data_IF_810928192460
#
_entry.id   IF_810928192460
#
_cell.length_a   1.000
_cell.length_b   1.000
_cell.length_c   1.000
_cell.angle_alpha   90.00
_cell.angle_beta   90.00
_cell.angle_gamma   90.00
#
_symmetry.space_group_name_H-M   'P 1'
#
loop_
_entity.id
_entity.type
_entity.pdbx_description
1 polymer ?
#
# COMPACT_ATOMS: atom_id res chain seq x y z
N UNK A 1 -13.95 -15.13 -10.55
CA UNK A 1 -14.29 -15.02 -10.18
C UNK A 1 -15.04 -14.72 -8.82
N UNK A 2 -14.93 -13.92 -8.32
CA UNK A 2 -14.94 -13.58 -6.41
C UNK A 2 -16.38 -12.92 -5.85
N UNK A 3 -16.85 -14.19 -5.10
CA UNK A 3 -18.30 -13.82 -4.45
C UNK A 3 -18.37 -13.38 -2.88
N UNK A 4 -19.40 -12.29 -3.19
CA UNK A 4 -19.19 -11.59 -2.00
C UNK A 4 -20.16 -12.15 -0.96
N UNK A 5 -19.45 -12.00 0.40
CA UNK A 5 -20.48 -13.00 1.02
C UNK A 5 -21.55 -12.72 2.07
N UNK A 6 -22.03 -13.81 1.67
CA UNK A 6 -23.59 -13.96 1.98
C UNK A 6 -24.02 -13.68 3.57
N UNK A 7 -25.20 -12.42 3.61
CA UNK A 7 -25.53 -11.93 4.90
C UNK A 7 -26.56 -11.78 4.95
N UNK A 8 -26.79 -12.09 6.24
CA UNK A 8 -28.61 -12.44 6.79
C UNK A 8 -29.34 -10.88 6.92
N UNK A 9 -30.73 -11.43 6.42
CA UNK A 9 -31.06 -10.23 6.32
C UNK A 9 -31.62 -9.84 7.68
N UNK A 10 -31.55 -10.24 8.47
CA UNK A 10 -31.74 -9.23 10.00
C UNK A 10 -30.81 -8.72 10.19
N UNK A 11 -29.33 -8.76 9.91
CA UNK A 11 -28.11 -8.19 9.73
C UNK A 11 -28.03 -6.98 8.69
N UNK A 12 -28.80 -7.05 7.49
CA UNK A 12 -28.45 -6.34 6.75
C UNK A 12 -30.05 -5.05 6.83
N UNK A 13 -31.13 -5.43 7.26
CA UNK A 13 -32.19 -4.88 7.81
C UNK A 13 -31.79 -3.58 9.10
N UNK A 14 -30.72 -4.05 10.05
CA UNK A 14 -30.47 -3.53 11.17
C UNK A 14 -29.37 -2.48 11.13
N UNK A 15 -28.64 -2.56 9.31
CA UNK A 15 -27.67 -1.51 8.83
C UNK A 15 -28.55 0.08 8.90
N UNK A 16 -28.08 0.86 9.44
CA UNK A 16 -28.13 2.64 9.76
C UNK A 16 -28.34 3.11 8.41
N UNK A 17 -29.09 3.63 7.98
CA UNK A 17 -30.12 4.03 6.66
C UNK A 17 -28.48 5.10 6.21
N UNK A 18 -27.61 6.12 6.99
CA UNK A 18 -27.23 6.82 6.86
C UNK A 18 -25.46 5.98 6.02
N UNK A 19 -25.46 4.77 6.98
CA UNK A 19 -24.36 4.04 6.29
C UNK A 19 -24.78 3.11 5.21
N UNK A 20 -26.12 2.67 5.09
CA UNK A 20 -25.90 1.64 4.56
C UNK A 20 -25.35 0.95 2.67
N UNK A 21 -25.52 2.54 2.28
CA UNK A 21 -24.86 2.84 0.97
C UNK A 21 -26.05 3.43 0.06
N UNK A 22 -27.30 3.46 0.00
CA UNK A 22 -28.09 4.46 -0.14
C UNK A 22 -27.45 5.94 -0.46
N UNK A 23 -28.27 6.25 -1.95
CA UNK A 23 -27.61 7.76 -2.04
C UNK A 23 -28.21 8.55 -0.97
N UNK A 24 -27.74 10.17 -1.03
CA UNK A 24 -27.49 11.27 0.02
C UNK A 24 -29.00 11.55 -0.27
N UNK A 25 -29.65 11.84 -1.24
CA UNK A 25 -30.71 12.16 -1.31
C UNK A 25 -32.07 11.55 -0.72
N UNK A 26 -32.13 10.18 -0.82
CA UNK A 26 -32.50 8.90 -0.47
C UNK A 26 -32.55 9.37 1.00
N UNK A 27 -31.23 9.05 1.85
CA UNK A 27 -31.07 9.39 2.98
C UNK A 27 -31.84 10.64 3.97
N UNK A 28 -31.36 11.42 3.26
CA UNK A 28 -31.48 12.97 3.58
C UNK A 28 -33.46 12.92 3.32
N UNK A 29 -33.87 12.75 2.10
CA UNK A 29 -35.64 12.46 2.65
C UNK A 29 -36.41 11.29 3.21
N UNK A 30 -35.69 10.41 3.89
CA UNK A 30 -36.45 9.51 4.92
C UNK A 30 -35.54 9.70 6.46
N UNK A 31 -34.82 10.83 6.49
CA UNK A 31 -34.30 11.20 8.10
C UNK A 31 -35.39 11.56 8.61
N UNK A 32 -36.03 12.64 8.25
CA UNK A 32 -37.21 12.90 9.11
C UNK A 32 -38.04 12.65 9.79
N UNK A 33 -38.46 11.39 9.11
CA UNK A 33 -39.75 10.56 9.54
C UNK A 33 -39.01 9.44 10.29
N UNK A 34 -38.37 9.16 10.90
CA UNK A 34 -37.87 8.58 12.00
C UNK A 34 -37.52 7.33 11.13
N UNK A 35 -37.14 6.96 10.07
CA UNK A 35 -36.84 5.73 9.03
C UNK A 35 -35.20 5.88 9.46
N UNK A 36 -34.26 5.26 10.65
CA UNK A 36 -33.43 5.00 10.85
C UNK A 36 -32.63 4.19 10.42
N UNK A 37 -32.95 2.71 10.15
CA UNK A 37 -32.55 1.45 9.49
C UNK A 37 -33.07 1.18 8.29
N UNK A 38 -32.11 0.30 7.53
CA UNK A 38 -32.68 -0.24 6.00
C UNK A 38 -34.11 -1.52 6.08
N UNK A 39 -34.36 -1.77 7.35
CA UNK A 39 -35.54 -2.13 8.02
C UNK A 39 -36.84 -1.20 7.94
N UNK A 40 -36.50 -0.10 8.92
CA UNK A 40 -37.67 0.77 8.38
C UNK A 40 -37.92 1.06 6.97
N UNK A 41 -36.96 1.63 6.44
CA UNK A 41 -37.36 1.63 4.59
C UNK A 41 -37.90 0.47 4.36
N UNK A 42 -37.37 -0.16 4.36
CA UNK A 42 -38.50 -1.84 3.81
C UNK A 42 -39.61 -2.17 3.58
N UNK A 43 -40.15 -1.64 5.27
CA UNK A 43 -41.40 -1.91 5.51
C UNK A 43 -42.58 -0.65 4.60
N UNK A 44 -41.66 0.08 3.64
CA UNK A 44 -42.73 1.34 3.71
C UNK A 44 -43.03 0.66 1.92
N UNK A 45 -44.45 1.19 1.48
CA UNK A 45 -44.22 0.65 0.49
C UNK A 45 -44.53 1.83 -0.58
N UNK A 46 -43.82 1.67 -1.72
CA UNK A 46 -44.21 2.94 -3.08
C UNK A 46 -44.68 4.14 -2.94
N UNK A 47 -45.77 3.78 -2.37
CA UNK A 47 -46.81 5.37 -2.53
C UNK A 47 -46.51 5.79 -0.69
N UNK A 48 -46.17 5.22 0.39
CA UNK A 48 -45.71 6.27 1.55
C UNK A 48 -44.23 6.99 1.04
N UNK A 49 -43.51 5.91 0.43
CA UNK A 49 -41.93 6.01 0.09
C UNK A 49 -42.41 7.48 -0.87
N UNK A 50 -43.52 7.76 -1.86
CA UNK A 50 -43.49 8.84 -2.49
C UNK A 50 -44.07 10.02 -1.93
N UNK A 51 -44.49 9.93 -0.91
CA UNK A 51 -44.88 11.04 0.00
C UNK A 51 -43.95 11.85 0.40
N UNK A 52 -42.89 11.14 0.66
CA UNK A 52 -41.89 12.09 1.53
C UNK A 52 -41.19 13.16 0.36
N UNK A 53 -41.06 14.33 1.10
CA UNK A 53 -40.21 15.24 0.48
C UNK A 53 -38.93 15.40 -0.07
N UNK A 54 -38.75 15.64 -1.43
CA UNK A 54 -37.88 15.58 -2.33
C UNK A 54 -37.63 13.71 -3.02
N UNK A 55 -37.93 12.81 -2.44
CA UNK A 55 -38.34 11.62 -2.87
C UNK A 55 -38.63 11.19 -4.60
N UNK A 56 -38.10 11.38 -5.43
CA UNK A 56 -38.98 11.13 -6.38
C UNK A 56 -38.89 9.87 -7.43
N UNK A 57 -39.32 9.34 -8.52
CA UNK A 57 -39.30 8.25 -9.14
C UNK A 57 -37.58 7.85 -8.90
N UNK A 58 -36.84 8.31 -9.45
CA UNK A 58 -35.81 8.01 -9.31
C UNK A 58 -34.77 7.71 -8.20
N UNK A 59 -35.24 8.59 -7.05
CA UNK A 59 -34.73 7.84 -5.60
C UNK A 59 -35.88 6.54 -5.59
N UNK A 60 -36.73 6.40 -5.65
CA UNK A 60 -37.72 4.97 -5.73
C UNK A 60 -36.57 3.62 -6.09
N UNK A 61 -36.50 4.41 -7.62
CA UNK A 61 -35.44 3.53 -8.24
C UNK A 61 -34.40 2.74 -7.50
N UNK A 62 -33.77 3.67 -7.14
CA UNK A 62 -32.29 3.52 -6.70
C UNK A 62 -32.53 2.39 -5.10
N UNK A 63 -34.06 2.76 -4.45
CA UNK A 63 -34.25 2.36 -3.37
C UNK A 63 -34.40 0.70 -4.42
N UNK A 64 -35.29 0.44 -4.86
CA UNK A 64 -35.33 -0.44 -5.48
C UNK A 64 -33.86 -2.06 -5.62
N UNK A 65 -33.08 -0.76 -6.79
CA UNK A 65 -31.65 -1.48 -7.03
C UNK A 65 -31.06 -1.77 -5.47
N UNK A 66 -30.74 -1.00 -4.99
CA UNK A 66 -30.49 -1.39 -3.52
C UNK A 66 -30.67 -2.82 -2.84
N UNK A 67 -32.02 -2.65 -2.93
CA UNK A 67 -32.69 -3.66 -2.41
C UNK A 67 -32.42 -5.00 -3.01
N UNK A 68 -32.74 -5.30 -4.14
CA UNK A 68 -32.09 -6.51 -5.68
C UNK A 68 -30.77 -6.87 -5.51
N UNK A 69 -29.81 -6.16 -5.06
CA UNK A 69 -28.63 -6.47 -4.88
C UNK A 69 -28.23 -7.02 -3.63
N UNK A 70 -28.78 -5.96 -2.16
CA UNK A 70 -29.23 -7.01 -1.14
C UNK A 70 -30.10 -7.96 -0.80
N UNK A 71 -30.74 -8.91 -1.65
CA UNK A 71 -31.38 -9.63 -2.06
C UNK A 71 -30.23 -10.88 -2.67
N UNK A 72 -29.30 -10.04 -3.64
CA UNK A 72 -28.34 -11.11 -4.34
C UNK A 72 -27.60 -11.53 -3.43
N UNK A 73 -26.94 -10.45 -2.15
CA UNK A 73 -26.20 -10.79 -1.56
C UNK A 73 -26.50 -11.61 -0.64
N UNK A 74 -28.11 -11.56 0.30
CA UNK A 74 -28.45 -12.48 0.89
C UNK A 74 -28.52 -14.05 0.69
N UNK A 75 -28.44 -14.16 -0.49
CA UNK A 75 -28.44 -15.41 -1.27
C UNK A 75 -27.26 -16.22 -1.85
N UNK A 76 -25.87 -15.20 -1.66
CA UNK A 76 -25.05 -15.33 -1.64
C UNK A 76 -24.61 -15.48 -3.20
N UNK A 77 -25.36 -15.11 -3.93
CA UNK A 77 -25.20 -14.77 -5.63
C UNK A 77 -23.96 -14.49 -5.81
N UNK A 78 -24.64 -12.81 -5.61
CA UNK A 78 -23.47 -11.67 -5.99
C UNK A 78 -21.85 -12.21 -6.07
N UNK A 79 -21.56 -11.76 -6.93
CA UNK A 79 -20.37 -11.85 -7.77
C UNK A 79 -19.32 -11.05 -8.47
N UNK A 80 -18.17 -10.80 -8.65
CA UNK A 80 -17.86 -10.04 -8.84
C UNK A 80 -16.40 -10.27 -10.01
N UNK A 81 -16.00 -10.17 -11.06
CA UNK A 81 -14.85 -10.40 -12.13
C UNK A 81 -13.77 -9.49 -11.90
N UNK A 82 -14.28 -8.42 -12.01
CA UNK A 82 -12.59 -7.00 -12.04
C UNK A 82 -13.18 -6.37 -10.45
N UNK A 83 -12.45 -5.55 -10.29
CA UNK A 83 -12.83 -4.86 -9.47
C UNK A 83 -13.38 -2.92 -9.79
N UNK A 84 -13.14 -2.73 -10.72
CA UNK A 84 -13.70 -2.36 -12.39
C UNK A 84 -15.72 -2.28 -11.96
N UNK A 85 -15.89 -3.69 -11.82
CA UNK A 85 -17.36 -3.92 -11.74
C UNK A 85 -18.14 -2.87 -10.17
N UNK A 86 -17.30 -2.84 -9.33
CA UNK A 86 -17.22 -2.79 -8.16
C UNK A 86 -17.81 -1.03 -8.10
N UNK A 87 -16.50 -0.48 -9.11
CA UNK A 87 -16.44 0.99 -8.85
C UNK A 87 -17.57 1.47 -9.97
N UNK A 88 -17.66 1.14 -10.54
CA UNK A 88 -18.99 1.66 -11.80
C UNK A 88 -19.83 1.43 -10.96
N UNK A 89 -20.37 0.08 -10.23
CA UNK A 89 -21.40 -0.09 -9.52
C UNK A 89 -22.24 0.74 -8.39
N UNK A 90 -20.78 1.76 -8.08
CA UNK A 90 -21.17 2.66 -6.57
C UNK A 90 -20.85 4.14 -6.95
N UNK A 91 -19.88 4.27 -7.91
CA UNK A 91 -19.31 5.89 -8.19
C UNK A 91 -20.31 6.15 -9.65
N UNK A 92 -20.48 7.69 -9.66
CA UNK A 92 -20.76 7.80 -10.68
C UNK A 92 -19.47 8.39 -11.44
N UNK A 93 -19.49 8.78 -12.78
CA UNK A 93 -18.15 9.08 -13.84
C UNK A 93 -17.24 10.31 -13.22
N UNK A 94 -17.53 10.99 -12.73
CA UNK A 94 -16.81 12.14 -12.04
C UNK A 94 -15.73 11.77 -10.83
N UNK A 95 -16.60 10.75 -9.89
CA UNK A 95 -15.88 10.29 -9.01
C UNK A 95 -15.15 8.95 -9.36
N UNK A 96 -15.39 8.55 -10.35
CA UNK A 96 -14.52 7.67 -10.72
C UNK A 96 -13.35 7.40 -11.68
N UNK A 97 -13.74 8.52 -12.72
CA UNK A 97 -12.30 9.54 -12.86
C UNK A 97 -10.96 9.66 -12.14
N UNK A 98 -11.75 10.85 -11.36
CA UNK A 98 -10.72 10.85 -9.94
C UNK A 98 -9.81 10.30 -9.04
N UNK A 99 -10.98 8.92 -8.94
CA UNK A 99 -10.16 8.22 -8.25
C UNK A 99 -8.75 7.30 -8.88
N UNK A 100 -9.55 7.02 -10.31
CA UNK A 100 -8.37 6.03 -11.22
C UNK A 100 -7.10 7.22 -11.65
N UNK A 101 -7.05 8.71 -11.61
CA UNK A 101 -6.41 9.69 -11.82
C UNK A 101 -5.44 9.60 -10.62
N UNK A 102 -5.97 9.77 -9.75
CA UNK A 102 -5.47 10.01 -7.86
C UNK A 102 -4.84 8.28 -7.08
N UNK A 103 -5.15 7.21 -8.01
CA UNK A 103 -4.52 6.35 -7.28
C UNK A 103 -3.70 5.36 -8.62
N UNK A 104 -3.48 6.40 -9.63
CA UNK A 104 -2.49 5.80 -10.20
C UNK A 104 -3.12 4.36 -11.50
N UNK A 105 -4.68 4.33 -11.71
CA UNK A 105 -5.06 3.25 -12.35
C UNK A 105 -4.74 3.10 -13.34
N UNK A 106 -4.47 3.85 -14.68
CA UNK A 106 -4.24 3.94 -15.58
C UNK A 106 -2.69 4.45 -16.24
N UNK A 107 -2.00 4.11 -14.71
CA UNK A 107 -0.63 4.24 -14.84
C UNK A 107 0.30 3.13 -15.16
N UNK A 108 1.53 3.21 -15.88
CA UNK A 108 2.45 2.22 -16.52
C UNK A 108 3.37 2.09 -15.44
N UNK A 109 3.70 2.94 -14.41
CA UNK A 109 4.58 3.08 -13.21
C UNK A 109 4.18 2.03 -12.17
N UNK A 110 5.56 1.62 -11.73
CA UNK A 110 5.31 0.61 -10.72
C UNK A 110 5.33 1.30 -9.13
N UNK A 111 5.47 2.68 -9.40
CA UNK A 111 5.57 3.55 -8.06
C UNK A 111 4.53 3.28 -7.23
N UNK A 112 4.69 2.91 -6.05
CA UNK A 112 3.65 3.00 -4.68
C UNK A 112 3.56 4.55 -4.30
N UNK A 113 2.53 5.41 -4.91
CA UNK A 113 2.41 6.73 -4.39
C UNK A 113 0.52 7.31 -4.44
N UNK A 114 0.32 8.22 -3.57
CA UNK A 114 -1.11 8.55 -3.02
C UNK A 114 -1.02 9.74 -3.97
N UNK A 115 0.26 10.18 -4.63
CA UNK A 115 -0.05 10.95 -5.11
C UNK A 115 0.57 11.15 -6.97
N UNK A 116 -0.32 9.78 -7.35
CA UNK A 116 0.07 9.84 -8.78
C UNK A 116 0.22 11.05 -9.70
N UNK A 117 -1.06 11.46 -9.94
CA UNK A 117 -1.29 12.84 -10.28
C UNK A 117 -2.00 13.50 -9.13
N UNK A 118 -1.26 14.75 -9.20
CA UNK A 118 -2.12 15.33 -7.56
C UNK A 118 -3.53 16.21 -8.13
N UNK A 119 -4.11 16.81 -7.15
CA UNK A 119 -5.44 17.43 -7.00
C UNK A 119 -5.61 18.29 -7.85
N UNK A 120 -4.50 19.51 -8.18
CA UNK A 120 -4.01 20.52 -8.97
C UNK A 120 -4.42 20.00 -10.28
N UNK A 121 -3.41 18.72 -10.66
CA UNK A 121 -3.17 18.30 -12.07
C UNK A 121 -4.89 18.14 -12.97
N UNK A 122 -5.14 17.27 -11.72
CA UNK A 122 -6.73 16.31 -12.16
C UNK A 122 -7.70 17.93 -12.21
N UNK A 123 -7.43 18.69 -11.90
CA UNK A 123 -8.64 19.66 -11.80
C UNK A 123 -8.44 20.84 -12.64
N UNK A 124 -6.89 20.72 -13.06
CA UNK A 124 -6.47 21.49 -14.49
C UNK A 124 -7.30 20.54 -15.62
N UNK A 125 -6.38 19.53 -15.70
CA UNK A 125 -7.44 18.11 -16.76
C UNK A 125 -9.06 18.38 -16.66
N UNK A 126 -9.97 18.51 -15.62
CA UNK A 126 -11.29 18.62 -15.72
C UNK A 126 -11.99 19.56 -15.84
N UNK A 127 -10.71 21.41 -15.53
CA UNK A 127 -11.59 22.36 -15.80
C UNK A 127 -12.23 22.36 -14.58
N UNK A 128 -11.88 22.01 -13.09
CA UNK A 128 -12.51 21.74 -11.89
C UNK A 128 -11.01 22.29 -10.72
N UNK A 129 -11.50 23.52 -9.79
CA UNK A 129 -10.43 23.78 -8.97
C UNK A 129 -10.22 22.61 -7.99
N UNK A 130 -8.92 22.82 -7.57
CA UNK A 130 -8.35 21.89 -6.58
C UNK A 130 -9.53 21.56 -5.50
N UNK A 131 -9.99 22.40 -4.70
CA UNK A 131 -11.11 21.59 -3.49
C UNK A 131 -11.99 20.99 -3.93
N UNK A 132 -12.78 21.22 -5.43
CA UNK A 132 -13.96 20.97 -5.83
C UNK A 132 -12.96 19.12 -6.12
N UNK A 133 -12.06 19.11 -6.66
CA UNK A 133 -11.45 17.62 -6.67
C UNK A 133 -11.60 16.62 -5.72
N UNK A 134 -10.78 17.69 -4.32
CA UNK A 134 -10.93 17.06 -3.09
C UNK A 134 -12.28 16.60 -2.68
N UNK A 135 -13.67 17.17 -2.81
CA UNK A 135 -14.71 16.85 -2.30
C UNK A 135 -15.00 15.44 -2.92
N UNK A 136 -14.97 15.56 -4.66
CA UNK A 136 -15.20 14.55 -5.20
C UNK A 136 -14.73 13.25 -4.64
N UNK A 137 -13.26 13.46 -4.54
CA UNK A 137 -12.37 12.11 -4.05
C UNK A 137 -12.93 11.41 -2.67
N UNK A 138 -13.14 12.64 -2.13
CA UNK A 138 -13.73 12.51 -0.44
C UNK A 138 -15.51 11.55 -0.48
N UNK A 139 -16.06 12.14 -1.10
CA UNK A 139 -17.25 11.75 -1.70
C UNK A 139 -17.27 10.31 -2.18
N UNK A 140 -16.59 9.91 -3.06
CA UNK A 140 -16.09 8.71 -4.14
C UNK A 140 -15.74 7.91 -2.62
N UNK A 141 -14.65 8.18 -1.97
CA UNK A 141 -14.30 7.49 -0.49
C UNK A 141 -15.34 7.51 0.51
N UNK A 142 -15.70 7.71 0.43
CA UNK A 142 -17.19 7.71 1.50
C UNK A 142 -17.89 6.98 1.36
N UNK A 143 -18.66 6.77 -0.30
CA UNK A 143 -19.17 5.60 -0.84
C UNK A 143 -18.85 4.42 -1.10
N UNK A 144 -17.62 4.02 -1.01
CA UNK A 144 -17.08 2.74 -0.63
C UNK A 144 -16.70 2.41 0.17
N UNK A 145 -16.47 3.12 1.25
CA UNK A 145 -17.14 3.13 2.79
C UNK A 145 -18.20 2.49 3.44
N UNK A 146 -19.31 2.89 2.43
CA UNK A 146 -20.46 2.05 2.30
C UNK A 146 -20.57 0.87 3.37
N UNK A 147 -21.56 0.28 3.71
CA UNK A 147 -21.53 -0.96 4.54
C UNK A 147 -21.68 -1.98 3.15
N UNK A 148 -22.93 -1.71 2.09
CA UNK A 148 -22.86 -2.42 0.93
C UNK A 148 -21.49 -2.21 0.15
N UNK A 149 -21.24 -1.42 -0.08
CA UNK A 149 -19.81 -1.44 -0.82
C UNK A 149 -18.74 -2.16 -0.06
N UNK A 150 -18.62 -2.28 1.16
CA UNK A 150 -17.81 -3.01 1.86
C UNK A 150 -18.13 -4.39 1.81
N UNK A 151 -18.99 -5.23 1.48
CA UNK A 151 -19.20 -6.23 1.89
C UNK A 151 -18.91 -6.61 0.24
N UNK A 152 -19.11 -5.51 -0.64
CA UNK A 152 -18.95 -6.18 -2.49
C UNK A 152 -17.60 -6.34 -2.69
N UNK A 153 -16.78 -4.85 -1.75
CA UNK A 153 -15.32 -5.41 -1.97
C UNK A 153 -14.84 -5.99 -0.94
N UNK A 154 -15.13 -6.39 0.04
CA UNK A 154 -14.83 -7.96 0.82
C UNK A 154 -14.14 -9.19 0.25
N UNK A 155 -14.46 -9.31 -1.17
CA UNK A 155 -13.68 -10.89 -2.03
C UNK A 155 -12.39 -10.03 -2.55
N UNK A 156 -12.51 -8.73 -2.98
CA UNK A 156 -10.83 -7.76 -3.18
C UNK A 156 -9.85 -7.90 -2.07
N UNK A 157 -10.31 -7.66 -0.83
CA UNK A 157 -9.48 -7.70 0.58
C UNK A 157 -9.22 -9.19 0.92
N UNK A 158 -9.82 -9.66 0.53
CA UNK A 158 -9.59 -11.17 0.93
C UNK A 158 -8.79 -11.81 -0.33
N UNK A 159 -9.18 -11.44 -1.44
CA UNK A 159 -7.93 -11.41 -2.40
C UNK A 159 -6.75 -10.96 -2.45
N UNK A 160 -6.32 -9.80 -1.84
CA UNK A 160 -5.07 -8.79 -1.70
C UNK A 160 -4.29 -9.59 -0.33
N UNK A 161 -5.04 -10.07 0.93
CA UNK A 161 -4.68 -10.86 1.93
C UNK A 161 -3.82 -12.17 1.06
N UNK A 162 -4.65 -12.66 0.34
CA UNK A 162 -4.30 -14.23 0.00
C UNK A 162 -2.83 -13.88 -0.74
N UNK A 163 -3.06 -12.86 -1.74
CA UNK A 163 -1.82 -12.37 -2.59
C UNK A 163 -0.79 -12.08 -0.80
N UNK A 164 -0.59 -11.26 -0.28
CA UNK A 164 0.48 -10.97 0.54
C UNK A 164 0.55 -12.11 1.29
N UNK A 165 -0.45 -13.16 2.23
CA UNK A 165 -0.11 -14.28 2.24
C UNK A 165 1.10 -15.26 1.72
N UNK A 166 1.23 -15.61 0.33
CA UNK A 166 1.95 -15.55 -0.44
C UNK A 166 3.73 -15.32 -0.77
N UNK A 167 3.31 -14.02 -0.38
CA UNK A 167 5.06 -13.24 0.04
C UNK A 167 5.22 -12.98 1.84
N UNK A 168 4.43 -14.10 2.12
CA UNK A 168 4.59 -13.54 3.52
C UNK A 168 4.40 -12.42 4.29
N UNK A 169 3.57 -12.21 3.94
CA UNK A 169 2.67 -11.07 4.37
C UNK A 169 3.02 -9.17 4.38
N UNK A 170 4.01 -9.46 3.11
CA UNK A 170 4.61 -7.93 2.44
C UNK A 170 4.76 -7.93 1.22
N UNK A 171 4.75 -6.95 0.51
CA UNK A 171 4.51 -6.98 -0.89
C UNK A 171 5.36 -5.56 -1.79
N UNK A 172 6.38 -5.58 -2.24
CA UNK A 172 6.92 -4.53 -3.02
C UNK A 172 6.31 -3.83 -4.25
N UNK A 173 6.73 -3.05 -4.72
CA UNK A 173 5.52 -2.73 -6.33
C UNK A 173 6.02 -3.79 -7.26
N UNK A 174 7.74 -3.68 -7.36
CA UNK A 174 8.20 -4.55 -8.51
C UNK A 174 7.68 -6.11 -8.07
N UNK A 175 6.96 -6.56 -7.45
CA UNK A 175 6.86 -8.16 -7.09
C UNK A 175 4.88 -8.14 -7.72
N UNK A 176 4.42 -6.73 -7.38
CA UNK A 176 3.29 -7.27 -7.87
C UNK A 176 2.65 -6.32 -9.23
N UNK A 177 3.61 -5.76 -9.86
CA UNK A 177 3.80 -5.19 -11.50
C UNK A 177 3.40 -6.34 -12.34
N UNK A 178 4.20 -7.45 -12.08
CA UNK A 178 3.85 -9.14 -12.95
C UNK A 178 2.15 -8.81 -12.78
N UNK A 179 1.68 -8.72 -12.22
CA UNK A 179 0.20 -9.01 -11.86
C UNK A 179 -0.82 -7.92 -13.16
N UNK A 180 -0.53 -6.97 -13.51
CA UNK A 180 -1.23 -6.31 -14.18
C UNK A 180 -2.16 -6.89 -15.26
N UNK A 181 -2.37 -8.22 -15.70
CA UNK A 181 -2.63 -9.04 -16.39
C UNK A 181 -3.80 -9.80 -15.56
N UNK A 182 -3.59 -9.73 -14.12
CA UNK A 182 -4.83 -10.86 -13.76
C UNK A 182 -6.03 -10.00 -13.66
N UNK A 183 -6.96 -10.99 -14.61
CA UNK A 183 -8.86 -10.81 -14.45
C UNK A 183 -9.32 -9.48 -12.91
N UNK A 184 -8.71 -9.76 -11.85
CA UNK A 184 -9.11 -9.20 -11.00
C UNK A 184 -9.09 -7.27 -10.94
N UNK A 185 -8.00 -7.61 -11.56
CA UNK A 185 -7.56 -5.96 -11.60
C UNK A 185 -8.13 -5.16 -13.02
N UNK A 186 -8.38 -5.78 -13.87
CA UNK A 186 -9.18 -5.46 -15.05
C UNK A 186 -7.40 -4.98 -16.00
N UNK A 187 -7.62 -3.79 -16.39
CA UNK A 187 -6.53 -2.95 -17.10
C UNK A 187 -6.32 -2.03 -16.20
N UNK A 188 -6.43 -2.15 -15.23
CA UNK A 188 -6.19 -0.97 -13.44
C UNK A 188 -4.88 -1.95 -13.37
N UNK A 189 -3.61 -0.59 -12.75
CA UNK A 189 -2.42 -0.91 -11.97
C UNK A 189 -2.69 -1.64 -10.98
N UNK A 190 -1.96 -3.21 -10.56
CA UNK A 190 -1.84 -3.43 -9.47
C UNK A 190 -1.36 -2.56 -8.13
N UNK A 191 -0.86 -2.01 -8.21
CA UNK A 191 -0.34 -1.07 -7.05
C UNK A 191 -1.45 0.15 -6.73
N UNK A 192 -2.03 0.52 -7.54
CA UNK A 192 -2.89 1.52 -7.71
C UNK A 192 -4.23 0.76 -6.89
N UNK A 193 -4.52 -0.42 -7.24
CA UNK A 193 -6.06 -0.70 -6.51
C UNK A 193 -5.44 -1.05 -4.90
N UNK A 194 -4.23 -1.76 -5.25
CA UNK A 194 -3.88 -1.95 -3.60
C UNK A 194 -3.75 -0.92 -3.04
N UNK A 195 -3.26 0.45 -3.06
CA UNK A 195 -3.28 1.21 -2.40
C UNK A 195 -4.82 1.88 -2.12
N UNK A 196 -5.64 2.39 -3.67
CA UNK A 196 -7.39 1.96 -3.21
C UNK A 196 -7.81 1.44 -1.80
N UNK A 197 -7.61 -0.04 -1.81
CA UNK A 197 -7.70 -0.99 -1.13
C UNK A 197 -7.38 -0.50 0.72
N UNK A 198 -6.01 -0.26 0.60
CA UNK A 198 -5.21 0.86 1.78
C UNK A 198 -6.29 1.63 2.36
N UNK A 199 -6.59 2.80 1.61
CA UNK A 199 -7.54 3.53 2.13
C UNK A 199 -9.10 3.27 2.38
N UNK A 200 -9.43 2.31 2.22
CA UNK A 200 -10.69 1.56 2.34
C UNK A 200 -10.57 1.23 4.13
N UNK A 201 -12.05 1.56 4.88
CA UNK A 201 -12.12 0.93 6.27
C UNK A 201 -12.42 -0.69 5.51
N UNK A 202 -12.19 -1.72 6.82
CA UNK A 202 -11.75 -2.75 7.42
C UNK A 202 -11.08 -3.77 6.26
N UNK A 203 -10.18 -3.08 5.63
CA UNK A 203 -9.10 -3.70 4.57
C UNK A 203 -8.09 -4.48 5.45
N UNK A 204 -7.84 -4.09 6.32
CA UNK A 204 -6.64 -4.53 7.09
C UNK A 204 -5.53 -4.60 6.35
N UNK A 205 -5.16 -3.75 5.39
CA UNK A 205 -4.08 -3.83 4.03
C UNK A 205 -3.40 -2.31 4.95
N UNK A 206 -2.01 -2.60 4.91
CA UNK A 206 -1.23 -1.30 5.30
C UNK A 206 -0.32 -0.70 4.36
N UNK A 207 -0.40 0.52 3.70
CA UNK A 207 1.23 0.86 3.45
C UNK A 207 2.21 1.14 3.75
N UNK A 208 3.30 0.72 3.89
CA UNK A 208 4.47 1.51 4.91
C UNK A 208 5.73 1.79 3.49
N UNK A 209 5.82 2.71 3.47
CA UNK A 209 6.91 3.26 2.52
C UNK A 209 6.81 2.92 0.98
N UNK A 210 7.62 2.25 0.77
CA UNK A 210 6.52 1.73 -0.84
C UNK A 210 6.81 0.01 -1.17
N UNK A 211 6.03 -0.37 -0.13
CA UNK A 211 5.48 -1.81 -0.02
C UNK A 211 3.92 -1.49 0.71
N UNK A 212 3.15 -2.97 0.23
CA UNK A 212 2.30 -3.28 1.34
C UNK A 212 2.20 -4.14 2.28
N UNK A 213 1.49 -4.22 3.05
CA UNK A 213 1.74 -5.21 4.17
C UNK A 213 0.27 -5.71 4.91
N UNK A 214 -0.04 -7.04 5.20
CA UNK A 214 -1.05 -7.10 5.93
C UNK A 214 -0.59 -7.38 7.55
N UNK A 215 0.34 -6.68 7.80
CA UNK A 215 1.11 -6.54 9.50
C UNK A 215 1.18 -5.51 9.28
N UNK A 216 0.27 -5.16 10.72
CA UNK A 216 0.11 -3.50 11.16
C UNK A 216 1.71 -2.67 11.55
N UNK A 217 1.27 -1.42 10.92
CA UNK A 217 2.01 -0.33 10.85
C UNK A 217 2.93 -0.42 12.17
N UNK A 218 2.15 -0.64 13.29
CA UNK A 218 2.78 -0.42 14.65
C UNK A 218 4.07 -1.43 14.85
N UNK A 219 3.47 -2.69 14.39
CA UNK A 219 4.44 -3.71 14.47
C UNK A 219 5.68 -3.75 13.62
N UNK A 220 5.37 -3.38 12.27
CA UNK A 220 6.64 -2.79 11.23
C UNK A 220 7.19 -1.94 11.97
N UNK A 221 6.89 -0.69 13.02
CA UNK A 221 7.61 0.65 13.43
C UNK A 221 8.37 -0.25 14.47
N UNK A 222 7.76 -0.89 15.26
CA UNK A 222 8.52 -1.54 16.25
C UNK A 222 9.92 -2.68 15.75
N UNK A 223 9.36 -3.42 14.69
CA UNK A 223 10.72 -4.49 14.32
C UNK A 223 12.10 -3.44 13.84
N UNK A 224 11.56 -2.02 12.92
CA UNK A 224 12.02 -1.48 12.52
C UNK A 224 13.02 -0.74 13.32
N UNK A 225 12.59 -0.06 14.22
CA UNK A 225 13.57 0.49 15.72
C UNK A 225 14.40 -0.48 16.36
N UNK A 226 13.79 -1.82 16.34
CA UNK A 226 14.68 -2.52 17.23
C UNK A 226 15.97 -2.86 16.22
N UNK A 227 15.42 -3.59 14.71
CA UNK A 227 16.62 -3.43 13.86
C UNK A 227 17.76 -2.53 13.64
N UNK A 228 17.15 -1.30 13.66
CA UNK A 228 17.92 -0.22 13.22
C UNK A 228 18.45 -0.11 14.89
N UNK A 229 18.51 0.15 16.22
CA UNK A 229 19.22 -0.28 17.33
C UNK A 229 20.29 -0.73 17.37
N UNK A 230 19.45 -2.33 16.37
CA UNK A 230 20.85 -3.51 16.87
C UNK A 230 22.15 -3.07 15.64
N UNK A 231 21.34 -2.50 14.57
CA UNK A 231 22.51 -2.37 13.78
C UNK A 231 23.35 -1.49 13.78
N UNK A 232 22.93 -0.23 14.86
CA UNK A 232 23.88 0.92 15.10
C UNK A 232 24.90 0.51 16.09
N UNK A 233 24.42 -0.57 16.74
CA UNK A 233 25.25 -1.07 17.53
C UNK A 233 26.69 -1.89 17.46
N UNK A 234 26.19 -2.42 16.26
CA UNK A 234 27.55 -3.89 15.98
C UNK A 234 28.20 -2.95 14.85
N UNK A 235 28.36 -1.85 14.85
CA UNK A 235 29.61 -1.15 13.51
C UNK A 235 29.49 -1.87 12.08
N UNK A 236 29.07 -2.16 11.81
CA UNK A 236 29.37 -3.32 10.82
C UNK A 236 28.26 -4.34 9.74
N UNK A 237 28.71 -4.44 8.47
CA UNK A 237 27.60 -5.48 8.07
C UNK A 237 27.09 -6.56 8.88
N UNK A 238 25.72 -6.51 8.93
CA UNK A 238 24.85 -8.01 10.43
C UNK A 238 24.52 -8.63 8.94
N UNK A 239 24.22 -9.82 9.13
CA UNK A 239 23.78 -10.82 8.49
C UNK A 239 22.49 -11.12 8.70
N UNK A 240 21.39 -10.94 8.24
CA UNK A 240 20.04 -11.15 8.19
C UNK A 240 19.88 -12.42 9.79
N UNK A 241 20.31 -13.36 9.35
CA UNK A 241 20.24 -14.85 10.55
C UNK A 241 20.41 -13.79 11.96
N UNK A 242 21.69 -13.86 11.73
CA UNK A 242 22.14 -12.92 13.59
C UNK A 242 21.09 -11.88 13.92
N UNK A 243 20.58 -11.06 12.81
CA UNK A 243 19.68 -9.80 13.44
C UNK A 243 18.53 -10.55 13.90
N UNK A 244 18.13 -11.26 13.34
CA UNK A 244 16.77 -12.40 13.38
C UNK A 244 16.88 -12.67 14.89
N UNK A 245 17.74 -13.12 15.37
CA UNK A 245 18.58 -13.60 16.20
C UNK A 245 18.09 -12.57 17.65
N UNK A 246 18.23 -11.38 17.14
CA UNK A 246 18.34 -10.38 18.25
C UNK A 246 16.88 -9.27 18.54
N UNK A 247 15.55 -9.96 17.15
CA UNK A 247 14.79 -8.77 17.38
C UNK A 247 13.62 -9.38 17.99
N UNK A 248 12.83 -8.78 18.65
CA UNK A 248 11.74 -8.81 19.68
C UNK A 248 10.61 -9.97 18.76
N UNK A 249 9.86 -11.30 19.70
CA UNK A 249 8.91 -11.79 18.75
C UNK A 249 7.78 -10.50 18.61
N UNK A 250 7.22 -11.19 17.51
CA UNK A 250 5.96 -10.43 16.47
C UNK A 250 4.73 -11.41 16.87
N UNK A 251 3.42 -11.30 17.48
CA UNK A 251 2.80 -11.95 17.31
C UNK A 251 2.17 -12.62 15.82
N UNK A 252 1.95 -11.12 15.37
CA UNK A 252 1.31 -11.12 13.92
C UNK A 252 2.49 -12.19 12.65
N UNK A 253 3.55 -12.50 13.45
CA UNK A 253 4.31 -13.16 11.68
C UNK A 253 4.54 -14.48 12.79
N UNK A 254 3.88 -15.14 12.32
CA UNK A 254 3.92 -16.85 12.58
C UNK A 254 4.91 -17.72 12.55
N UNK A 255 6.07 -17.37 11.40
CA UNK A 255 7.46 -17.84 11.53
C UNK A 255 8.57 -16.94 11.33
N UNK A 256 9.77 -18.02 11.75
CA UNK A 256 10.88 -16.81 11.40
C UNK A 256 11.08 -16.77 9.90
N UNK A 257 10.74 -17.33 9.33
CA UNK A 257 10.56 -16.95 7.71
C UNK A 257 10.10 -15.94 6.92
N UNK A 258 9.26 -15.52 7.69
CA UNK A 258 8.27 -14.27 7.78
C UNK A 258 8.71 -13.47 8.18
N UNK A 259 9.81 -13.55 9.29
CA UNK A 259 10.11 -12.57 10.10
C UNK A 259 11.21 -11.67 9.55
N UNK A 260 12.06 -12.56 9.03
CA UNK A 260 13.38 -12.34 8.10
C UNK A 260 12.73 -11.97 6.97
N UNK A 261 11.57 -12.20 6.13
CA UNK A 261 10.81 -11.43 4.68
C UNK A 261 10.36 -10.14 5.38
N UNK A 262 9.69 -9.64 6.77
CA UNK A 262 9.51 -8.19 6.44
C UNK A 262 10.36 -7.68 7.37
N UNK A 263 11.72 -8.27 7.60
CA UNK A 263 12.70 -7.20 8.31
C UNK A 263 13.79 -7.12 7.13
N UNK A 264 13.91 -8.09 6.19
CA UNK A 264 14.34 -7.43 4.91
C UNK A 264 13.55 -6.24 4.12
N UNK A 265 12.36 -6.35 3.97
CA UNK A 265 11.66 -5.18 3.22
C UNK A 265 11.67 -3.94 3.70
N UNK A 266 11.53 -3.98 5.25
CA UNK A 266 11.42 -2.48 6.32
C UNK A 266 12.99 -1.86 6.22
N UNK A 267 13.92 -2.84 6.03
CA UNK A 267 15.76 -2.31 5.78
C UNK A 267 15.49 -2.10 4.08
N UNK A 268 15.18 -2.79 3.37
CA UNK A 268 15.32 -2.71 2.13
C UNK A 268 14.93 -1.23 1.26
N UNK A 269 13.92 -0.67 2.40
CA UNK A 269 13.32 0.49 2.02
C UNK A 269 14.04 1.47 2.61
N UNK A 270 14.81 1.71 3.68
CA UNK A 270 14.90 2.22 4.95
C UNK A 270 15.96 3.39 4.16
N UNK A 271 15.89 4.76 4.39
CA UNK A 271 16.60 5.16 3.10
C UNK A 271 18.28 5.70 3.73
N UNK A 272 18.71 5.37 5.33
CA UNK A 272 19.42 5.03 5.81
C UNK A 272 20.40 3.75 5.98
N UNK A 273 19.68 2.84 5.74
CA UNK A 273 20.48 1.89 5.63
C UNK A 273 21.22 1.12 4.06
N UNK A 274 22.32 0.80 3.92
CA UNK A 274 22.31 -0.25 2.82
C UNK A 274 22.29 -2.00 3.08
N UNK A 275 22.09 -2.21 2.31
CA UNK A 275 21.26 -4.21 1.82
C UNK A 275 22.49 -4.49 0.79
N UNK A 276 23.27 -5.55 1.68
CA UNK A 276 23.97 -6.18 0.25
C UNK A 276 22.86 -7.20 -0.43
N UNK A 277 23.95 -7.54 -1.46
CA UNK A 277 23.15 -8.66 -2.52
C UNK A 277 23.54 -10.53 -1.60
N UNK A 278 23.88 -10.51 -0.41
CA UNK A 278 24.16 -11.22 0.45
C UNK A 278 23.34 -11.76 1.46
N UNK A 279 21.83 -10.51 1.76
CA UNK A 279 21.43 -9.97 2.87
C UNK A 279 22.09 -9.92 3.94
N UNK A 280 23.03 -9.28 3.68
CA UNK A 280 23.59 -8.32 5.01
C UNK A 280 23.12 -7.03 4.85
N UNK A 281 23.08 -6.54 6.47
CA UNK A 281 22.34 -5.14 6.21
C UNK A 281 23.37 -3.93 7.31
N UNK A 282 23.22 -2.44 7.05
CA UNK A 282 24.15 -1.76 7.93
C UNK A 282 23.73 0.14 7.78
N UNK A 283 23.76 0.49 8.73
CA UNK A 283 23.50 1.96 8.67
C UNK A 283 24.77 2.27 8.31
N UNK A 284 24.32 3.55 6.93
CA UNK A 284 25.49 4.17 6.29
C UNK A 284 26.46 4.91 7.26
N UNK A 285 25.79 5.52 8.39
CA UNK A 285 27.01 6.58 9.00
C UNK A 285 27.89 6.09 10.58
N UNK A 286 27.75 4.31 10.10
CA UNK A 286 28.69 3.49 11.22
C UNK A 286 29.10 2.52 10.18
N UNK A 287 28.39 1.92 9.75
CA UNK A 287 28.54 0.36 8.77
C UNK A 287 29.10 0.71 7.86
N UNK A 288 29.15 1.98 6.99
CA UNK A 288 29.84 2.02 5.58
C UNK A 288 31.40 2.35 5.42
N UNK A 289 32.00 2.10 6.71
CA UNK A 289 33.40 2.03 6.37
C UNK A 289 33.85 1.17 6.88
N UNK A 290 33.48 0.07 8.04
CA UNK A 290 33.94 -1.48 7.88
C UNK A 290 33.86 -2.21 6.60
N UNK A 291 32.11 -1.99 5.64
CA UNK A 291 32.29 -2.50 4.41
C UNK A 291 32.83 -2.31 3.39
N UNK A 292 33.16 -0.96 3.09
CA UNK A 292 34.51 -0.38 2.81
C UNK A 292 35.67 -0.69 2.65
N UNK A 293 36.27 -0.89 3.67
CA UNK A 293 37.10 -1.99 4.44
C UNK A 293 37.34 -3.08 3.01
N UNK A 294 36.39 -4.10 3.77
CA UNK A 294 35.88 -5.40 3.15
C UNK A 294 36.71 -5.24 1.83
N UNK A 295 35.50 -4.36 1.28
CA UNK A 295 35.56 -4.23 -0.50
C UNK A 295 37.19 -3.75 -1.17
N UNK A 296 37.52 -2.61 -0.34
CA UNK A 296 39.30 -2.52 -0.52
C UNK A 296 40.10 -3.57 -0.36
N UNK A 297 39.80 -4.70 0.38
CA UNK A 297 40.70 -5.81 0.52
C UNK A 297 40.22 -6.82 -0.50
N UNK A 298 39.36 -6.83 -1.13
CA UNK A 298 39.41 -7.53 -2.53
C UNK A 298 39.94 -6.65 -3.60
N UNK A 299 40.27 -5.66 -3.74
CA UNK A 299 40.68 -5.04 -5.08
C UNK A 299 41.88 -5.05 -5.37
N UNK A 300 42.24 -5.13 -6.52
CA UNK A 300 43.66 -4.47 -7.33
C UNK A 300 44.51 -3.55 -6.67
N UNK A 301 44.58 -3.15 -5.61
CA UNK A 301 45.65 -2.15 -5.07
C UNK A 301 46.93 -1.23 -5.12
N UNK A 302 47.04 0.24 -5.83
CA UNK A 302 46.29 0.86 -5.50
C UNK A 302 45.09 0.75 -6.23
N UNK A 303 43.94 1.34 -5.60
CA UNK A 303 42.64 1.19 -6.79
C UNK A 303 42.13 2.96 -6.68
N UNK A 304 41.35 3.33 -8.05
CA UNK A 304 41.07 4.69 -8.08
C UNK A 304 39.45 4.26 -7.48
N UNK A 305 39.01 5.78 -6.88
CA UNK A 305 38.16 5.71 -6.65
C UNK A 305 36.26 5.35 -7.33
N UNK A 306 36.35 5.53 -8.66
CA UNK A 306 35.04 4.61 -9.67
C UNK A 306 35.72 3.19 -9.39
N UNK A 307 36.61 2.69 -9.23
CA UNK A 307 36.75 1.19 -8.96
C UNK A 307 36.06 0.63 -7.91
N UNK A 308 36.68 1.64 -7.00
CA UNK A 308 35.98 1.50 -5.45
C UNK A 308 34.30 1.55 -5.68
N UNK A 309 34.36 2.55 -5.70
CA UNK A 309 32.57 2.96 -6.65
C UNK A 309 32.04 1.64 -6.82
N UNK A 310 31.98 0.92 -8.01
CA UNK A 310 31.97 0.29 -8.93
C UNK A 310 31.99 -1.29 -7.85
N UNK A 311 32.68 -1.35 -7.33
CA UNK A 311 32.89 -2.73 -6.58
C UNK A 311 31.92 -2.39 -5.25
N UNK A 312 31.84 -1.47 -4.84
CA UNK A 312 30.69 -1.14 -3.72
C UNK A 312 28.88 -1.66 -4.18
N UNK A 313 28.92 -0.58 -5.02
CA UNK A 313 27.75 -1.19 -5.47
C UNK A 313 27.22 -2.38 -6.42
N UNK A 314 28.17 -3.13 -6.74
CA UNK A 314 27.86 -4.38 -7.06
C UNK A 314 27.46 -5.85 -6.23
N UNK A 315 28.27 -5.03 -5.08
CA UNK A 315 27.41 -5.84 -3.46
C UNK A 315 26.43 -5.29 -3.01
N UNK A 316 25.67 -4.44 -3.56
CA UNK A 316 24.27 -3.87 -2.83
C UNK A 316 23.36 -3.68 -4.31
N UNK A 317 21.90 -4.12 -3.15
CA UNK A 317 20.88 -4.20 -4.12
C UNK A 317 20.71 -2.64 -4.44
N UNK A 318 20.16 -3.35 -5.76
CA UNK A 318 20.17 -1.57 -6.46
C UNK A 318 19.65 -0.26 -5.89
N UNK A 319 18.75 -0.09 -5.00
CA UNK A 319 17.96 0.61 -4.31
C UNK A 319 18.74 1.00 -3.26
N UNK A 320 20.13 0.19 -2.86
CA UNK A 320 21.05 0.71 -1.95
C UNK A 320 22.01 1.67 -2.15
N UNK A 321 22.73 1.50 -3.75
CA UNK A 321 23.83 1.88 -4.31
C UNK A 321 23.51 3.34 -3.99
N UNK A 322 25.41 4.01 -4.20
CA UNK A 322 25.73 5.39 -3.59
C UNK A 322 26.27 5.66 -4.81
N UNK A 323 26.30 6.90 -5.27
CA UNK A 323 27.29 7.97 -6.17
C UNK A 323 28.35 7.83 -6.02
N UNK A 324 29.53 7.80 -6.22
CA UNK A 324 31.34 7.81 -6.42
C UNK A 324 31.46 9.26 -5.53
N UNK A 325 30.38 10.35 -5.39
CA UNK A 325 31.04 11.69 -4.63
C UNK A 325 30.59 11.05 -2.89
N UNK A 326 29.78 10.19 -2.55
CA UNK A 326 29.67 9.67 -1.15
C UNK A 326 30.99 8.93 -0.27
N UNK A 327 31.02 7.78 -1.71
CA UNK A 327 32.40 6.46 -1.68
C UNK A 327 33.52 7.74 -1.54
N UNK A 328 34.07 8.71 -2.17
CA UNK A 328 34.67 9.65 -2.23
C UNK A 328 35.06 10.04 -0.77
N UNK A 329 33.90 10.47 -0.02
CA UNK A 329 33.74 11.42 1.09
C UNK A 329 33.94 10.35 2.27
N UNK A 330 33.98 9.23 2.32
CA UNK A 330 34.11 8.32 2.85
C UNK A 330 35.30 7.62 2.85
N UNK A 331 35.81 7.65 1.85
CA UNK A 331 37.38 7.39 1.61
C UNK A 331 38.47 8.00 2.12
N UNK A 332 38.07 9.57 2.28
CA UNK A 332 38.75 10.39 2.70
C UNK A 332 38.70 11.02 4.25
N UNK A 333 37.63 10.13 5.11
CA UNK A 333 37.12 9.84 6.33
C UNK A 333 38.12 8.69 7.17
N UNK A 334 38.53 8.03 6.79
CA UNK A 334 38.48 6.25 6.58
C UNK A 334 40.12 6.14 6.91
N UNK A 335 40.44 6.22 8.17
CA UNK A 335 41.58 6.33 8.48
C UNK A 335 42.66 5.27 8.51
N UNK A 336 42.25 4.27 7.83
CA UNK A 336 42.78 2.87 7.15
C UNK A 336 43.39 3.38 5.44
N UNK A 337 42.53 4.18 5.14
CA UNK A 337 42.81 4.44 3.39
C UNK A 337 43.97 5.43 3.58
N UNK A 338 45.08 5.66 2.75
CA UNK A 338 45.80 6.67 2.15
C UNK A 338 45.75 7.03 0.83
N UNK A 339 45.49 8.22 0.65
CA UNK A 339 45.71 8.64 -0.89
C UNK A 339 46.63 8.39 -1.64
N UNK A 340 47.54 7.56 -2.70
CA UNK A 340 48.60 7.76 -3.50
C UNK A 340 48.84 8.40 -4.45
N UNK A 341 47.70 8.72 -5.13
CA UNK A 341 47.47 9.33 -6.39
C UNK A 341 46.30 10.56 -6.22
N UNK A 342 46.12 11.25 -7.38
CA UNK A 342 44.38 12.07 -7.72
C UNK A 342 43.67 10.58 -7.80
N UNK A 343 42.47 10.79 -7.15
CA UNK A 343 41.51 9.92 -7.12
C UNK A 343 41.97 8.70 -6.45
N UNK A 344 43.30 8.52 -6.20
CA UNK A 344 44.00 6.26 -6.00
C UNK A 344 44.06 6.90 -4.68
N UNK A 345 43.65 5.23 -4.15
CA UNK A 345 43.49 4.73 -2.66
C UNK A 345 44.47 3.58 -2.54
N UNK A 346 44.85 3.52 -1.42
CA UNK A 346 45.08 2.41 -1.00
C UNK A 346 45.40 2.19 0.68
N UNK A 347 44.90 0.60 1.01
CA UNK A 347 45.12 0.47 2.49
C UNK A 347 46.73 0.79 3.06
N UNK A 348 46.49 1.43 4.28
CA UNK A 348 47.66 1.42 4.84
C UNK A 348 48.62 0.51 5.67
N UNK A 349 49.81 -0.16 5.29
CA UNK A 349 50.10 -1.23 6.11
C UNK A 349 49.32 -1.45 7.36
N UNK A 350 48.92 -2.98 7.91
CA UNK A 350 49.17 -3.26 9.26
C UNK A 350 49.93 -2.91 9.94
N UNK A 351 50.21 -1.91 11.03
CA UNK A 351 51.15 -1.95 11.81
C UNK A 351 51.78 -3.30 12.72
#
# INVERSE_FOLDING_TARGET
MLVAPSIQRAAIDSWPIKFSGLPARVVNSVSPSNVQTVGDLRNLSDSELMQFRSLGRISLRHIHDFFELCAQIEQGRQCFNALDEILKLFLDEEEYKVLIARYGFASGRTLITRNTVTLQEVGNAEHKTRERIRQIQDVALQKLSSRLATVCLHPFFNYAHRLLDRYAQVIAAEELAPRRNDPVFSTHNPCGVFLLLCDLPESCLFMYRDFFSSVPVCAISLLEESALRYLNAQNRPVGIDELIGQLPPLPELKSIEQTKRVACMVLDHYPNVGSTTDNRFFVYDQGAQPFLLEIMNTLNRPAHYRMVTNAFNDRLKPQSRKGAGYILEQLNVLSQCTRVDRGVYDLKPEL
#
